data_IF_434153069459
#
_entry.id   IF_434153069459
#
_cell.length_a   1.000
_cell.length_b   1.000
_cell.length_c   1.000
_cell.angle_alpha   90.00
_cell.angle_beta   90.00
_cell.angle_gamma   90.00
#
_symmetry.space_group_name_H-M   'P 1'
#
loop_
_entity.id
_entity.type
_entity.pdbx_description
1 polymer ?
#
# COMPACT_ATOMS: atom_id res chain seq x y z
N UNK A 1 11.59 -38.76 8.47
CA UNK A 1 11.28 -39.16 10.44
C UNK A 1 10.17 -38.51 11.30
N UNK A 2 9.43 -39.58 11.33
CA UNK A 2 7.68 -39.10 12.02
C UNK A 2 8.21 -38.42 13.45
N UNK A 3 7.81 -37.18 13.73
CA UNK A 3 8.06 -36.09 14.96
C UNK A 3 7.31 -36.80 16.41
N UNK A 4 8.01 -36.28 17.16
CA UNK A 4 7.22 -36.62 18.47
C UNK A 4 6.10 -36.14 18.56
N UNK A 5 4.90 -36.64 19.31
CA UNK A 5 3.81 -36.49 19.24
C UNK A 5 3.35 -35.89 20.48
N UNK A 6 1.90 -34.94 21.08
CA UNK A 6 1.91 -34.46 22.18
C UNK A 6 1.32 -35.66 23.53
N UNK A 7 1.47 -36.66 22.98
CA UNK A 7 1.35 -38.16 23.69
C UNK A 7 2.67 -38.21 24.06
N UNK A 8 3.80 -38.06 23.37
CA UNK A 8 5.15 -38.84 24.17
C UNK A 8 5.72 -37.46 24.76
N UNK A 9 5.14 -36.11 24.63
CA UNK A 9 5.76 -35.41 25.53
C UNK A 9 4.72 -34.91 26.95
N UNK A 10 3.77 -35.71 27.16
CA UNK A 10 2.40 -36.23 27.92
C UNK A 10 3.51 -37.77 28.96
N UNK A 11 3.88 -38.42 28.61
CA UNK A 11 4.02 -39.63 28.66
C UNK A 11 5.86 -39.28 29.24
N UNK A 12 6.32 -38.70 28.48
CA UNK A 12 8.07 -38.11 29.06
C UNK A 12 7.68 -37.04 29.99
N UNK A 13 6.92 -35.93 30.22
CA UNK A 13 6.59 -35.02 31.44
C UNK A 13 5.71 -35.55 32.81
N UNK A 14 5.52 -36.95 32.57
CA UNK A 14 4.73 -38.22 33.48
C UNK A 14 3.25 -36.83 33.88
N UNK A 15 2.95 -36.67 33.16
CA UNK A 15 1.22 -36.04 33.08
C UNK A 15 0.02 -35.91 31.60
N UNK A 16 -1.01 -35.96 31.88
CA UNK A 16 -1.54 -36.17 31.26
C UNK A 16 -1.65 -35.12 29.55
N UNK A 17 -2.42 -35.72 28.59
CA UNK A 17 -1.91 -34.68 27.86
C UNK A 17 -3.00 -33.53 27.98
N UNK A 18 -4.48 -33.59 28.57
CA UNK A 18 -4.83 -32.03 28.75
C UNK A 18 -3.97 -31.35 29.72
N UNK A 19 -3.27 -32.69 30.90
CA UNK A 19 -2.11 -31.04 31.08
C UNK A 19 -1.20 -30.32 30.21
N UNK A 20 -0.54 -30.99 29.12
CA UNK A 20 0.21 -30.66 28.20
C UNK A 20 -0.25 -29.56 27.33
N UNK A 21 -1.58 -30.02 27.04
CA UNK A 21 -2.28 -29.05 25.99
C UNK A 21 -2.32 -27.29 26.78
N UNK A 22 -3.13 -27.83 28.11
CA UNK A 22 -3.03 -26.61 28.81
C UNK A 22 -1.81 -25.66 28.62
N UNK A 23 -0.55 -26.50 29.17
CA UNK A 23 0.32 -25.90 28.91
C UNK A 23 0.94 -24.90 27.94
N UNK A 24 0.52 -25.47 27.18
CA UNK A 24 0.63 -25.19 25.35
C UNK A 24 -0.46 -23.58 25.08
N UNK A 25 -1.65 -23.89 25.91
CA UNK A 25 -2.51 -22.83 25.56
C UNK A 25 -2.34 -21.59 26.37
N UNK A 26 -1.48 -21.67 27.67
CA UNK A 26 -1.55 -20.96 28.25
C UNK A 26 -2.48 -21.07 30.06
N UNK A 27 -2.79 -22.29 29.42
CA UNK A 27 -3.88 -22.22 30.90
C UNK A 27 -3.27 -22.68 32.08
N UNK A 28 -4.54 -22.77 33.62
CA UNK A 28 -4.02 -22.92 34.33
C UNK A 28 -3.25 -24.38 34.81
N UNK A 29 -1.90 -24.57 35.23
CA UNK A 29 -1.62 -26.21 35.62
C UNK A 29 -0.13 -25.07 36.75
N UNK A 30 0.01 -26.05 37.68
CA UNK A 30 1.29 -25.86 38.99
C UNK A 30 2.30 -25.43 37.65
N UNK A 31 3.07 -25.04 38.81
CA UNK A 31 4.80 -24.79 38.19
C UNK A 31 5.38 -26.10 37.93
N UNK A 32 4.81 -26.46 38.88
CA UNK A 32 5.80 -28.39 38.94
C UNK A 32 5.67 -28.58 37.34
N UNK A 33 4.38 -29.02 36.99
CA UNK A 33 3.65 -29.48 35.80
C UNK A 33 4.21 -28.60 34.31
N UNK A 34 4.50 -27.47 34.40
CA UNK A 34 4.79 -26.61 33.52
C UNK A 34 6.21 -26.68 33.35
N UNK A 35 7.17 -26.66 34.09
CA UNK A 35 8.64 -27.02 33.96
C UNK A 35 8.81 -28.42 33.85
N UNK A 36 8.30 -29.45 33.99
CA UNK A 36 8.25 -30.66 33.48
C UNK A 36 7.70 -30.74 31.97
N UNK A 37 6.69 -30.32 31.85
CA UNK A 37 6.31 -30.32 30.07
C UNK A 37 7.49 -29.11 29.56
N UNK A 38 7.91 -28.38 29.71
CA UNK A 38 8.73 -27.42 29.07
C UNK A 38 10.22 -28.37 28.93
N UNK A 39 10.69 -28.94 29.56
CA UNK A 39 11.59 -29.39 29.71
C UNK A 39 11.48 -30.98 28.79
N UNK A 40 10.84 -31.79 29.11
CA UNK A 40 9.99 -32.95 27.98
C UNK A 40 9.68 -32.23 26.21
N UNK A 41 9.47 -30.87 26.49
CA UNK A 41 9.58 -30.63 25.06
C UNK A 41 10.73 -30.30 24.61
N UNK A 42 11.86 -29.74 24.94
CA UNK A 42 13.31 -29.39 24.62
C UNK A 42 13.81 -30.86 24.63
N UNK A 43 13.91 -31.82 25.41
CA UNK A 43 14.38 -32.95 25.25
C UNK A 43 14.30 -33.87 24.16
N UNK A 44 12.75 -33.77 23.79
CA UNK A 44 12.12 -34.48 22.29
C UNK A 44 12.36 -33.51 21.22
N UNK A 45 12.76 -32.42 21.41
CA UNK A 45 12.99 -31.16 19.83
C UNK A 45 11.07 -31.07 19.83
N UNK A 46 10.42 -31.35 20.78
CA UNK A 46 9.29 -31.24 20.13
C UNK A 46 8.09 -29.91 20.06
N UNK A 47 7.70 -30.06 18.48
CA UNK A 47 7.03 -28.28 18.49
C UNK A 47 5.63 -28.71 18.34
N UNK A 48 5.05 -27.82 18.76
CA UNK A 48 3.45 -27.84 18.87
C UNK A 48 3.06 -28.12 17.16
N UNK A 49 1.89 -28.62 17.12
CA UNK A 49 1.68 -28.66 15.66
C UNK A 49 0.47 -27.42 15.57
N UNK A 50 0.54 -26.12 15.07
CA UNK A 50 -0.01 -25.12 14.77
C UNK A 50 -1.19 -25.80 14.25
N UNK A 51 -1.18 -26.41 13.41
CA UNK A 51 -2.51 -27.12 12.40
C UNK A 51 -3.56 -27.41 13.21
N UNK A 52 -3.15 -28.34 14.22
CA UNK A 52 -3.98 -28.98 15.86
C UNK A 52 -4.62 -27.82 16.33
N UNK A 53 -3.66 -26.56 16.72
CA UNK A 53 -3.99 -25.90 17.30
C UNK A 53 -5.03 -24.79 16.92
N UNK A 54 -5.37 -24.46 16.06
CA UNK A 54 -5.63 -23.69 14.85
C UNK A 54 -7.12 -24.31 15.04
N UNK A 55 -7.33 -25.67 14.80
CA UNK A 55 -8.79 -26.38 14.52
C UNK A 55 -9.18 -26.31 15.97
N UNK A 56 -8.35 -25.69 17.31
CA UNK A 56 -9.29 -26.13 18.57
C UNK A 56 -9.79 -24.33 18.19
N UNK A 57 -9.39 -23.35 17.48
CA UNK A 57 -10.14 -21.96 17.86
C UNK A 57 -8.65 -21.15 18.18
N UNK A 58 -7.63 -21.46 18.25
CA UNK A 58 -6.62 -20.95 18.39
C UNK A 58 -6.01 -19.40 17.02
N UNK A 59 -5.51 -18.82 17.43
CA UNK A 59 -5.14 -17.82 16.24
C UNK A 59 -3.83 -18.50 15.29
N UNK A 60 -3.90 -18.32 14.16
CA UNK A 60 -3.01 -18.76 13.23
C UNK A 60 -1.66 -18.02 13.20
N UNK A 61 -1.72 -16.99 13.75
CA UNK A 61 -0.69 -15.91 13.67
C UNK A 61 -0.21 -15.50 12.16
N UNK A 62 -1.47 -15.70 11.42
CA UNK A 62 -0.99 -15.23 9.78
C UNK A 62 -1.80 -14.30 9.54
N UNK A 63 -1.33 -13.33 8.70
CA UNK A 63 -2.47 -12.26 8.29
C UNK A 63 -1.93 -12.30 6.89
N UNK A 64 -3.34 -12.59 5.89
CA UNK A 64 -3.30 -12.05 4.67
C UNK A 64 -3.04 -10.98 3.88
N UNK A 65 -2.21 -10.92 3.02
CA UNK A 65 -1.81 -9.63 2.24
C UNK A 65 -2.61 -10.00 0.91
N UNK A 66 -3.79 -9.37 0.44
CA UNK A 66 -4.45 -9.44 -0.30
C UNK A 66 -4.01 -8.40 -1.79
N UNK A 67 -3.58 -8.48 -3.12
CA UNK A 67 -3.14 -7.62 -3.65
C UNK A 67 -4.13 -7.26 -4.97
N UNK A 68 -5.07 -6.50 -4.88
CA UNK A 68 -6.22 -6.57 -5.67
C UNK A 68 -6.10 -5.91 -7.34
N UNK A 69 -4.78 -5.08 -6.88
CA UNK A 69 -4.77 -4.74 -8.63
C UNK A 69 -3.90 -5.63 -9.37
N UNK A 70 -3.67 -5.62 -10.54
CA UNK A 70 -2.99 -6.17 -11.15
C UNK A 70 -1.68 -5.50 -11.33
N UNK A 71 -0.57 -5.84 -11.85
CA UNK A 71 0.77 -5.90 -11.62
C UNK A 71 1.71 -5.21 -10.42
N UNK A 72 0.91 -5.37 -9.61
CA UNK A 72 1.25 -4.51 -7.95
C UNK A 72 2.61 -5.15 -7.61
N UNK A 73 2.71 -6.41 -7.84
CA UNK A 73 4.47 -7.01 -7.66
C UNK A 73 5.72 -6.56 -7.88
N UNK A 74 5.87 -5.61 -8.85
CA UNK A 74 6.72 -4.74 -9.78
C UNK A 74 6.94 -3.90 -9.24
N UNK A 75 5.91 -3.32 -8.36
CA UNK A 75 6.35 -1.88 -7.84
C UNK A 75 7.05 -1.89 -6.24
N UNK A 76 7.94 -1.26 -6.47
CA UNK A 76 9.23 -0.79 -5.62
C UNK A 76 8.41 -0.22 -4.16
N UNK A 77 7.50 0.42 -4.39
CA UNK A 77 6.41 0.93 -3.10
C UNK A 77 5.79 -0.16 -2.42
N UNK A 78 5.47 -1.79 -3.03
CA UNK A 78 4.71 -2.93 -2.65
C UNK A 78 6.21 -3.71 -1.84
N UNK A 79 7.30 -3.84 -1.61
CA UNK A 79 8.72 -4.29 -1.15
C UNK A 79 8.60 -3.42 -0.27
N UNK A 80 8.50 -2.17 -0.14
CA UNK A 80 8.79 -1.19 0.69
C UNK A 80 8.00 -1.40 2.26
N UNK A 81 6.83 -1.19 1.78
CA UNK A 81 5.24 -1.24 2.31
C UNK A 81 5.40 -2.66 3.14
N UNK A 82 5.63 -3.99 2.31
CA UNK A 82 6.08 -5.12 2.68
C UNK A 82 7.31 -5.59 3.88
N UNK A 83 7.89 -4.36 3.75
CA UNK A 83 9.30 -4.26 4.77
C UNK A 83 8.85 -3.82 5.83
N UNK A 84 7.45 -2.41 5.82
CA UNK A 84 6.97 -2.07 7.29
C UNK A 84 5.83 -2.86 7.86
N UNK A 85 5.39 -3.55 7.36
CA UNK A 85 4.54 -4.51 7.67
C UNK A 85 5.37 -5.47 8.84
N UNK A 86 6.71 -6.38 7.55
CA UNK A 86 7.13 -7.37 8.57
C UNK A 86 7.70 -7.16 9.74
N UNK A 87 8.16 -5.52 9.86
CA UNK A 87 9.00 -4.81 10.97
C UNK A 87 7.55 -5.54 12.15
N UNK A 88 6.37 -4.93 11.76
CA UNK A 88 5.45 -5.09 13.44
C UNK A 88 4.88 -6.35 13.39
N UNK A 89 4.96 -7.54 12.30
CA UNK A 89 4.53 -8.62 12.06
C UNK A 89 5.52 -9.16 13.36
N UNK A 90 6.58 -9.65 12.72
CA UNK A 90 7.85 -10.59 13.09
C UNK A 90 8.04 -10.28 14.85
N UNK A 91 7.89 -8.34 15.06
CA UNK A 91 7.92 -8.78 16.75
C UNK A 91 6.69 -8.81 17.01
N UNK A 92 5.84 -8.92 16.77
CA UNK A 92 4.61 -9.70 17.04
C UNK A 92 4.21 -10.97 17.53
N UNK A 93 5.53 -11.63 17.00
CA UNK A 93 5.54 -13.33 16.49
C UNK A 93 4.23 -13.87 15.17
N UNK A 94 3.92 -12.99 14.27
CA UNK A 94 2.63 -12.72 13.31
C UNK A 94 3.78 -12.93 11.92
N UNK A 95 3.15 -14.01 11.13
CA UNK A 95 4.17 -13.80 9.80
C UNK A 95 2.34 -13.41 8.61
N UNK A 96 3.27 -13.37 7.51
CA UNK A 96 2.33 -13.00 6.63
C UNK A 96 1.76 -13.64 5.16
N UNK A 97 0.77 -13.85 4.72
CA UNK A 97 0.51 -14.46 3.21
C UNK A 97 0.32 -13.82 2.46
N UNK A 98 0.95 -13.89 0.86
CA UNK A 98 0.35 -13.09 0.08
C UNK A 98 -0.20 -13.71 -1.10
N UNK A 99 -1.53 -12.86 -1.16
CA UNK A 99 -2.96 -13.48 -1.69
C UNK A 99 -3.30 -12.46 -3.12
N UNK A 100 -2.83 -13.52 -3.83
CA UNK A 100 -3.02 -12.84 -5.09
C UNK A 100 -4.16 -13.36 -5.70
N UNK A 101 -4.89 -12.74 -5.88
CA UNK A 101 -6.80 -13.09 -6.67
C UNK A 101 -6.96 -12.41 -8.36
N UNK A 102 -6.23 -12.68 -9.02
CA UNK A 102 -6.12 -12.08 -10.49
C UNK A 102 -6.55 -12.92 -11.12
N UNK A 103 -6.38 -14.35 -10.85
CA UNK A 103 -6.94 -15.25 -11.82
C UNK A 103 -8.61 -14.62 -12.29
N UNK A 104 -9.44 -14.15 -11.12
CA UNK A 104 -11.07 -13.79 -11.61
C UNK A 104 -11.00 -12.24 -10.77
N UNK A 105 -11.15 -11.20 -11.44
CA UNK A 105 -11.53 -9.83 -11.23
C UNK A 105 -12.60 -9.72 -10.39
N UNK A 106 -13.71 -10.19 -10.82
CA UNK A 106 -14.73 -10.41 -10.24
C UNK A 106 -15.13 -11.76 -9.14
N UNK A 107 -14.11 -12.31 -8.68
CA UNK A 107 -13.48 -13.21 -7.12
C UNK A 107 -13.07 -12.77 -6.36
N UNK A 108 -11.82 -12.06 -6.61
CA UNK A 108 -10.70 -11.68 -5.87
C UNK A 108 -10.75 -11.52 -4.39
N UNK A 109 -12.05 -10.92 -3.62
CA UNK A 109 -12.53 -10.77 -2.60
C UNK A 109 -12.88 -11.79 -1.93
N UNK A 110 -14.48 -13.20 -2.64
CA UNK A 110 -14.54 -13.90 -2.22
C UNK A 110 -13.08 -14.88 -2.01
N UNK A 111 -12.58 -14.95 -2.98
CA UNK A 111 -11.24 -15.86 -2.88
C UNK A 111 -10.65 -15.24 -1.32
N UNK A 112 -10.28 -14.41 -1.31
CA UNK A 112 -9.53 -13.40 0.03
C UNK A 112 -10.68 -14.04 1.44
N UNK A 113 -11.68 -13.66 1.34
CA UNK A 113 -12.74 -14.29 2.46
C UNK A 113 -12.46 -15.62 2.64
N UNK A 114 -12.37 -16.64 1.69
CA UNK A 114 -12.10 -17.89 2.08
C UNK A 114 -10.79 -18.49 3.06
N UNK A 115 -10.22 -17.51 2.79
CA UNK A 115 -8.49 -17.61 4.02
C UNK A 115 -9.14 -17.23 4.90
N UNK A 116 -10.35 -16.55 5.66
CA UNK A 116 -10.30 -16.63 6.83
C UNK A 116 -11.27 -17.40 7.51
N UNK A 117 -12.49 -17.76 6.27
CA UNK A 117 -13.34 -18.42 6.98
C UNK A 117 -12.78 -20.26 6.84
N UNK A 118 -11.83 -20.15 6.10
CA UNK A 118 -11.01 -22.10 6.33
C UNK A 118 -10.07 -21.57 7.23
N UNK A 119 -10.07 -20.77 8.00
CA UNK A 119 -8.78 -20.24 9.41
C UNK A 119 -7.75 -20.33 8.80
N UNK A 120 -7.15 -20.18 7.70
CA UNK A 120 -5.81 -20.25 7.27
C UNK A 120 -5.45 -19.09 7.57
N UNK A 121 -5.80 -17.96 7.97
CA UNK A 121 -5.30 -16.66 8.83
C UNK A 121 -6.07 -15.94 9.20
N UNK A 122 -5.87 -14.69 10.13
CA UNK A 122 -6.43 -14.20 11.35
C UNK A 122 -7.13 -12.60 10.92
N UNK A 123 -6.25 -12.41 10.16
CA UNK A 123 -7.22 -10.80 9.41
C UNK A 123 -6.77 -10.99 7.96
N UNK A 124 -7.20 -9.51 7.10
CA UNK A 124 -6.40 -9.53 5.65
C UNK A 124 -6.16 -8.09 5.67
N UNK A 125 -5.86 -7.73 5.26
CA UNK A 125 -4.95 -6.13 4.64
C UNK A 125 -5.07 -6.14 3.14
N UNK A 126 -5.90 -5.80 2.63
CA UNK A 126 -5.97 -5.42 0.98
C UNK A 126 -5.55 -4.29 0.66
N UNK A 127 -4.44 -4.48 -0.12
CA UNK A 127 -3.51 -3.46 -0.89
C UNK A 127 -4.60 -2.69 -2.24
N UNK A 128 -4.73 -1.75 -1.89
CA UNK A 128 -5.69 -1.32 -3.31
C UNK A 128 -6.23 -0.80 -3.07
N UNK A 129 -7.49 0.00 -3.85
CA UNK A 129 -8.73 -0.18 -4.14
C UNK A 129 -9.88 -1.12 -5.21
N UNK A 130 -11.01 -1.29 -4.24
CA UNK A 130 -11.68 -2.59 -4.98
C UNK A 130 -13.23 -2.04 -5.30
N UNK A 131 -12.83 -2.50 -6.87
CA UNK A 131 -13.93 -1.38 -7.57
C UNK A 131 -15.48 -1.98 -7.28
N UNK A 132 -15.58 -2.98 -7.55
CA UNK A 132 -16.91 -3.57 -7.42
C UNK A 132 -17.41 -3.24 -6.18
N UNK A 133 -18.68 -2.64 -5.91
CA UNK A 133 -19.24 -2.36 -4.77
C UNK A 133 -20.13 -3.08 -3.92
N UNK A 134 -20.37 -4.57 -4.77
CA UNK A 134 -20.94 -5.56 -4.01
C UNK A 134 -19.47 -6.57 -3.16
N UNK A 135 -18.44 -6.32 -3.79
CA UNK A 135 -17.43 -6.92 -3.16
C UNK A 135 -16.84 -6.03 -1.94
N UNK A 136 -17.31 -4.96 -2.42
CA UNK A 136 -16.71 -4.08 -1.13
C UNK A 136 -17.93 -3.84 0.24
N UNK A 137 -18.79 -4.19 -0.30
CA UNK A 137 -19.94 -4.57 0.74
C UNK A 137 -19.83 -5.89 1.55
N UNK A 138 -19.55 -7.05 0.52
CA UNK A 138 -18.89 -8.02 1.65
C UNK A 138 -17.50 -7.80 2.60
N UNK A 139 -17.06 -7.36 2.49
CA UNK A 139 -15.61 -6.89 2.77
C UNK A 139 -16.33 -6.17 4.52
N UNK A 140 -17.44 -5.19 4.09
CA UNK A 140 -17.33 -4.03 5.31
C UNK A 140 -17.95 -4.90 5.89
N UNK A 141 -18.49 -6.05 6.23
CA UNK A 141 -19.55 -7.26 7.00
C UNK A 141 -18.13 -7.76 8.05
N UNK A 142 -17.13 -8.00 7.53
CA UNK A 142 -16.20 -8.52 8.45
C UNK A 142 -14.75 -7.21 8.91
N UNK A 143 -14.83 -7.71 10.38
CA UNK A 143 -13.98 -6.68 10.81
C UNK A 143 -12.80 -7.01 10.52
N UNK A 144 -11.79 -8.30 11.23
CA UNK A 144 -10.71 -8.71 10.64
C UNK A 144 -9.96 -7.88 9.15
N UNK A 145 -10.59 -6.92 8.50
CA UNK A 145 -10.16 -6.11 7.51
C UNK A 145 -10.06 -4.66 7.30
N UNK A 146 -8.62 -5.10 7.22
CA UNK A 146 -7.73 -3.36 6.84
C UNK A 146 -7.88 -3.22 5.42
N UNK A 147 -8.35 -1.84 5.24
CA UNK A 147 -8.41 -1.43 3.77
C UNK A 147 -6.98 -0.78 3.35
N UNK A 148 -6.54 -0.28 2.32
CA UNK A 148 -5.40 0.32 1.95
C UNK A 148 -6.35 1.45 0.87
N UNK A 149 -7.03 1.96 0.40
CA UNK A 149 -7.79 2.47 -0.93
C UNK A 149 -8.16 3.96 -0.09
N UNK A 150 -8.21 4.80 -1.49
CA UNK A 150 -8.74 5.63 -1.28
C UNK A 150 -10.21 6.45 -1.26
N UNK A 151 -11.06 5.65 -1.09
CA UNK A 151 -12.15 5.84 -1.05
C UNK A 151 -12.86 6.33 0.03
N UNK A 152 -14.04 7.67 -0.12
CA UNK A 152 -14.26 8.13 0.81
C UNK A 152 -15.44 7.52 1.30
N UNK A 153 -16.11 6.66 0.95
CA UNK A 153 -17.64 5.93 1.26
C UNK A 153 -17.26 4.66 2.11
N UNK A 154 -16.14 4.63 2.47
CA UNK A 154 -15.82 3.39 3.48
C UNK A 154 -16.30 4.32 5.16
N UNK A 155 -17.74 4.52 5.24
CA UNK A 155 -17.75 4.77 6.84
C UNK A 155 -17.73 3.73 8.10
N UNK A 156 -17.48 2.77 7.14
CA UNK A 156 -17.12 1.73 8.90
C UNK A 156 -16.42 0.97 8.18
N UNK A 157 -15.32 0.84 8.69
CA UNK A 157 -14.16 -0.23 8.27
C UNK A 157 -12.96 0.90 8.75
N UNK A 158 -12.06 -0.33 8.49
CA UNK A 158 -10.44 -0.44 9.16
C UNK A 158 -9.70 0.26 7.70
N UNK A 159 -8.93 1.59 7.76
CA UNK A 159 -8.44 2.04 6.66
C UNK A 159 -7.18 2.75 6.81
N UNK A 160 -6.52 2.73 6.16
CA UNK A 160 -5.03 3.19 6.20
C UNK A 160 -4.80 3.47 4.56
N UNK A 161 -4.42 4.98 4.61
CA UNK A 161 -4.41 5.65 3.06
C UNK A 161 -3.55 7.35 2.75
N UNK A 162 -3.05 7.19 1.50
CA UNK A 162 -2.18 7.65 1.56
C UNK A 162 -2.58 9.34 1.58
N UNK A 163 -3.84 9.59 0.79
CA UNK A 163 -4.35 10.91 0.58
C UNK A 163 -4.18 11.24 -0.71
N UNK A 164 -4.48 10.67 -2.18
CA UNK A 164 -3.90 11.22 -3.31
C UNK A 164 -4.17 12.55 -3.91
N UNK A 165 -5.47 12.86 -3.70
CA UNK A 165 -6.44 14.09 -3.80
C UNK A 165 -5.52 15.23 -3.03
N UNK A 166 -5.11 14.98 -1.80
CA UNK A 166 -4.63 16.01 -1.11
C UNK A 166 -3.41 16.15 -1.46
N UNK A 167 -2.17 15.45 -1.77
CA UNK A 167 -1.08 15.66 -2.23
C UNK A 167 -0.93 16.24 -3.26
N UNK A 168 -1.68 15.94 -4.56
CA UNK A 168 -2.00 15.84 -5.85
C UNK A 168 -2.47 17.74 -5.63
N UNK A 169 -3.60 18.27 -5.05
CA UNK A 169 -4.26 19.34 -4.47
C UNK A 169 -2.59 20.37 -4.36
N UNK A 170 -1.87 19.53 -3.27
CA UNK A 170 -0.91 20.45 -2.90
C UNK A 170 0.32 21.00 -4.34
N UNK A 171 0.47 19.70 -5.07
CA UNK A 171 1.35 20.25 -5.85
C UNK A 171 0.64 21.37 -6.81
N UNK A 172 -0.30 21.29 -7.50
CA UNK A 172 -1.32 21.53 -8.65
C UNK A 172 -1.14 23.23 -7.48
N UNK A 173 -1.51 23.71 -6.29
CA UNK A 173 -1.45 24.65 -5.61
C UNK A 173 0.09 25.20 -5.88
N UNK A 174 0.81 24.89 -5.32
CA UNK A 174 2.07 25.24 -5.79
C UNK A 174 2.83 25.66 -7.57
N UNK A 175 2.17 24.49 -8.25
CA UNK A 175 2.54 25.33 -9.34
C UNK A 175 2.03 26.66 -10.07
N UNK A 176 0.31 26.66 -9.70
CA UNK A 176 -0.38 27.80 -10.04
C UNK A 176 -0.07 28.93 -8.90
N UNK A 177 0.25 28.89 -7.83
CA UNK A 177 1.18 30.12 -7.27
C UNK A 177 2.25 30.54 -7.68
N UNK A 178 2.76 29.69 -8.46
CA UNK A 178 4.31 29.91 -9.36
C UNK A 178 3.69 30.44 -10.84
N UNK A 179 2.35 30.94 -10.96
CA UNK A 179 1.78 31.08 -12.52
C UNK A 179 2.13 30.40 -13.48
N UNK A 180 2.46 29.05 -13.43
CA UNK A 180 1.81 28.16 -14.17
C UNK A 180 0.36 27.43 -13.84
N UNK A 181 -0.30 27.62 -14.78
CA UNK A 181 -1.99 27.62 -14.93
C UNK A 181 -2.09 26.18 -16.21
N UNK A 182 -1.29 26.24 -16.86
CA UNK A 182 -1.44 25.13 -18.29
C UNK A 182 -0.57 24.40 -17.66
N UNK A 183 -0.54 23.16 -17.22
CA UNK A 183 -0.19 21.61 -16.74
C UNK A 183 -0.67 21.01 -17.00
N UNK A 184 0.27 19.88 -17.79
CA UNK A 184 0.39 18.68 -18.32
C UNK A 184 0.53 17.65 -17.21
N UNK A 185 -0.31 16.36 -17.08
CA UNK A 185 0.02 15.60 -16.21
C UNK A 185 0.38 13.88 -16.31
N UNK A 186 1.00 13.65 -16.76
CA UNK A 186 1.69 12.18 -17.24
C UNK A 186 1.67 11.63 -16.01
N UNK A 187 1.46 10.25 -16.80
CA UNK A 187 0.91 8.74 -16.02
C UNK A 187 1.98 7.86 -16.96
N UNK A 188 2.87 7.12 -16.25
CA UNK A 188 3.31 5.66 -16.47
C UNK A 188 2.43 4.56 -16.33
N UNK A 189 1.59 4.60 -15.78
CA UNK A 189 1.00 3.14 -14.57
C UNK A 189 -0.62 3.45 -15.17
N UNK A 190 -1.32 3.33 -15.88
CA UNK A 190 -2.72 3.18 -16.17
C UNK A 190 -3.79 2.84 -14.32
N UNK A 191 -4.26 3.84 -14.29
CA UNK A 191 -4.85 3.85 -12.87
C UNK A 191 -5.81 4.88 -12.79
N UNK A 192 -6.85 4.57 -13.63
CA UNK A 192 -8.12 5.42 -13.93
C UNK A 192 -8.46 6.40 -12.51
N UNK A 193 -8.86 5.77 -11.54
CA UNK A 193 -9.16 6.72 -10.74
C UNK A 193 -8.40 7.58 -9.52
N UNK A 194 -6.95 7.45 -9.46
CA UNK A 194 -5.76 8.06 -9.58
C UNK A 194 -5.85 8.95 -10.42
N UNK A 195 -5.91 9.18 -11.77
CA UNK A 195 -6.65 10.05 -12.66
C UNK A 195 -7.18 11.04 -12.38
N UNK A 196 -8.55 10.35 -12.14
CA UNK A 196 -9.69 10.96 -11.75
C UNK A 196 -9.45 11.90 -10.48
N UNK A 197 -8.59 11.62 -9.49
CA UNK A 197 -8.46 12.17 -8.67
C UNK A 197 -7.70 13.46 -8.61
N UNK A 198 -6.50 13.25 -9.38
CA UNK A 198 -5.25 14.20 -9.68
C UNK A 198 -6.21 15.20 -10.65
N UNK A 199 -7.30 14.90 -11.36
CA UNK A 199 -8.15 15.93 -12.00
C UNK A 199 -8.72 16.56 -11.49
N UNK A 200 -9.68 16.35 -10.37
CA UNK A 200 -10.50 16.59 -9.29
C UNK A 200 -9.70 17.90 -9.02
N UNK A 201 -8.21 17.79 -8.31
CA UNK A 201 -7.61 17.81 -7.53
C UNK A 201 -7.46 19.58 -8.54
N UNK A 202 -6.38 19.18 -9.73
CA UNK A 202 -6.33 20.12 -10.47
C UNK A 202 -7.66 21.41 -10.75
N UNK A 203 -8.53 20.64 -10.76
CA UNK A 203 -10.03 21.76 -11.35
C UNK A 203 -9.98 22.60 -10.60
N UNK A 204 -10.50 21.90 -9.07
CA UNK A 204 -10.88 22.56 -7.63
C UNK A 204 -9.78 23.45 -7.32
N UNK A 205 -8.28 23.57 -7.54
CA UNK A 205 -7.51 24.62 -7.46
C UNK A 205 -7.44 25.73 -8.72
N UNK A 206 -7.54 25.02 -9.81
CA UNK A 206 -7.96 26.11 -10.92
C UNK A 206 -9.01 26.77 -10.61
N UNK A 207 -10.21 26.62 -10.27
CA UNK A 207 -11.26 27.02 -9.58
C UNK A 207 -11.35 28.07 -8.05
N UNK A 208 -10.19 27.72 -7.89
CA UNK A 208 -9.51 28.94 -6.47
C UNK A 208 -9.42 29.76 -7.05
N UNK A 209 -8.07 29.50 -8.19
CA UNK A 209 -7.92 31.20 -8.56
C UNK A 209 -8.88 31.29 -9.73
N UNK A 210 -9.98 31.05 -10.34
CA UNK A 210 -11.05 31.91 -10.78
C UNK A 210 -9.53 31.33 -12.62
N UNK A 211 -9.19 30.57 -12.75
CA UNK A 211 -8.78 29.86 -13.92
C UNK A 211 -9.83 28.95 -13.97
N UNK A 212 -9.62 28.30 -15.74
CA UNK A 212 -9.97 26.90 -16.27
C UNK A 212 -9.00 26.26 -16.42
N UNK A 213 -9.04 24.73 -15.75
CA UNK A 213 -8.02 23.99 -16.01
C UNK A 213 -7.56 23.46 -17.85
N UNK A 214 -6.33 23.59 -17.98
CA UNK A 214 -5.96 23.17 -19.42
C UNK A 214 -6.65 21.51 -20.36
N UNK A 215 -7.18 22.32 -21.44
CA UNK A 215 -7.75 20.94 -22.09
C UNK A 215 -6.59 20.12 -22.85
N UNK A 216 -6.91 18.66 -22.56
CA UNK A 216 -5.92 17.79 -22.61
C UNK A 216 -4.74 17.78 -21.39
N UNK A 217 -4.58 18.14 -20.73
CA UNK A 217 -3.81 18.00 -19.37
C UNK A 217 -3.65 17.04 -18.84
N UNK A 218 -3.96 15.43 -19.24
CA UNK A 218 -3.98 14.25 -18.59
C UNK A 218 -3.40 13.59 -20.18
N UNK A 219 -1.72 12.91 -19.81
CA UNK A 219 -1.39 12.00 -20.74
C UNK A 219 -0.80 10.60 -19.67
N UNK A 220 -1.85 9.46 -20.45
CA UNK A 220 -1.66 8.09 -19.97
C UNK A 220 -0.43 7.64 -20.84
N UNK A 221 0.94 7.55 -20.17
CA UNK A 221 1.86 6.95 -21.35
C UNK A 221 2.00 5.22 -21.66
N UNK A 222 0.94 4.58 -20.60
CA UNK A 222 0.50 3.34 -20.63
C UNK A 222 -0.71 3.19 -21.84
N UNK A 223 -1.48 3.52 -22.21
CA UNK A 223 -2.53 2.65 -23.37
C UNK A 223 -2.35 3.39 -24.80
N UNK A 224 -0.67 3.55 -25.31
CA UNK A 224 -0.66 3.88 -26.59
C UNK A 224 -0.34 2.58 -27.34
N UNK A 225 -0.88 2.53 -28.39
CA UNK A 225 -0.63 0.94 -29.57
C UNK A 225 0.93 0.88 -29.44
N UNK A 226 0.67 -0.37 -29.80
CA UNK A 226 2.44 -0.74 -30.48
C UNK A 226 2.64 -0.30 -31.53
N UNK A 227 2.09 0.77 -31.92
CA UNK A 227 2.33 1.80 -33.13
C UNK A 227 3.56 3.11 -32.59
N UNK A 228 3.50 3.19 -31.44
CA UNK A 228 4.21 4.27 -31.60
C UNK A 228 5.62 3.86 -30.57
N UNK A 229 6.47 3.91 -31.18
CA UNK A 229 8.09 3.48 -30.85
C UNK A 229 9.01 4.51 -29.78
N UNK A 230 8.68 5.45 -29.42
CA UNK A 230 9.05 6.54 -28.11
C UNK A 230 8.16 6.88 -27.81
N UNK A 231 7.44 6.59 -26.33
CA UNK A 231 6.64 7.62 -25.58
C UNK A 231 6.85 8.51 -25.40
N UNK A 232 8.00 8.81 -24.95
CA UNK A 232 8.97 10.56 -24.43
C UNK A 232 8.82 11.13 -25.37
N UNK A 233 9.10 10.86 -27.07
CA UNK A 233 8.65 11.89 -28.05
C UNK A 233 7.23 12.50 -28.15
N UNK A 234 6.01 11.44 -28.16
CA UNK A 234 4.95 11.86 -28.32
C UNK A 234 4.60 12.82 -26.75
N UNK A 235 4.87 12.49 -25.55
CA UNK A 235 5.16 13.51 -24.60
C UNK A 235 5.52 14.69 -24.88
N UNK A 236 6.58 14.86 -25.27
CA UNK A 236 7.03 15.96 -26.14
C UNK A 236 6.37 17.03 -27.06
N UNK A 237 5.97 16.39 -27.91
CA UNK A 237 4.75 16.92 -28.91
C UNK A 237 3.63 17.04 -28.71
N UNK A 238 2.79 16.60 -27.66
CA UNK A 238 1.77 16.63 -26.78
C UNK A 238 1.96 18.20 -26.24
N UNK A 239 3.39 18.11 -25.04
CA UNK A 239 3.47 19.05 -24.77
C UNK A 239 3.90 20.55 -25.36
N UNK A 240 4.26 20.50 -26.57
CA UNK A 240 4.59 21.83 -27.60
C UNK A 240 3.01 21.93 -27.66
N UNK A 241 2.47 21.28 -28.05
CA UNK A 241 1.20 20.98 -28.89
C UNK A 241 0.09 22.08 -28.11
N UNK A 242 0.12 21.71 -26.54
CA UNK A 242 -0.62 22.31 -25.80
C UNK A 242 -0.17 23.25 -25.11
N UNK A 243 1.37 23.85 -25.82
CA UNK A 243 1.84 25.06 -24.97
C UNK A 243 1.71 25.10 -22.91
N UNK A 244 1.99 23.46 -22.71
CA UNK A 244 2.35 23.54 -20.98
C UNK A 244 3.64 23.87 -20.80
N UNK A 245 3.03 24.80 -20.10
CA UNK A 245 4.46 25.23 -18.93
C UNK A 245 4.86 24.84 -17.60
N UNK A 246 4.49 23.57 -17.62
CA UNK A 246 4.70 22.46 -16.73
C UNK A 246 4.09 21.25 -16.42
N UNK A 247 4.66 20.29 -16.11
CA UNK A 247 4.68 19.08 -15.53
C UNK A 247 4.70 18.15 -14.58
N UNK A 248 3.67 17.97 -14.51
CA UNK A 248 3.36 16.80 -13.09
C UNK A 248 3.45 15.25 -13.55
N UNK A 249 4.59 14.93 -13.22
CA UNK A 249 5.41 13.54 -13.12
C UNK A 249 4.66 12.68 -12.36
N UNK A 250 4.07 11.20 -12.76
CA UNK A 250 3.80 10.32 -11.70
C UNK A 250 4.83 9.66 -10.90
N UNK A 251 6.12 10.16 -11.06
CA UNK A 251 7.22 9.28 -10.24
C UNK A 251 8.06 10.35 -10.41
N UNK A 252 9.36 10.55 -9.31
CA UNK A 252 10.76 11.22 -9.83
C UNK A 252 11.40 10.62 -11.11
N UNK A 253 11.23 9.12 -10.70
CA UNK A 253 11.83 8.31 -12.05
C UNK A 253 11.53 8.88 -13.44
N UNK A 254 10.09 9.13 -13.53
CA UNK A 254 9.60 9.68 -15.03
C UNK A 254 10.04 10.87 -15.29
N UNK A 255 9.75 11.83 -14.11
CA UNK A 255 10.46 13.23 -14.33
C UNK A 255 11.87 13.13 -14.43
N UNK A 256 12.86 12.39 -14.31
CA UNK A 256 13.98 12.23 -14.56
C UNK A 256 14.08 11.94 -16.42
N UNK A 257 13.12 11.47 -16.81
CA UNK A 257 13.36 10.26 -18.16
C UNK A 257 13.26 11.76 -18.45
N UNK A 258 12.01 12.27 -18.10
CA UNK A 258 11.42 13.86 -19.14
C UNK A 258 12.63 14.35 -19.34
N UNK A 259 13.03 15.08 -18.36
CA UNK A 259 14.70 16.22 -18.05
C UNK A 259 15.29 15.80 -19.08
N UNK A 260 15.70 14.69 -19.29
CA UNK A 260 16.88 14.01 -19.92
C UNK A 260 16.19 14.01 -21.55
N UNK A 261 14.77 13.94 -22.08
CA UNK A 261 14.45 13.62 -23.50
C UNK A 261 14.45 15.08 -23.69
N UNK A 262 13.85 16.31 -22.62
CA UNK A 262 14.10 17.23 -23.21
C UNK A 262 14.73 18.11 -23.39
N UNK A 263 16.42 18.19 -22.48
CA UNK A 263 17.07 18.61 -23.01
C UNK A 263 18.11 18.10 -23.98
N UNK A 264 17.56 16.90 -24.51
CA UNK A 264 18.13 16.41 -26.01
C UNK A 264 17.58 17.11 -26.95
N UNK A 265 16.05 17.26 -26.64
CA UNK A 265 15.42 18.26 -27.59
C UNK A 265 15.81 19.69 -27.39
N UNK A 266 16.85 20.58 -26.79
CA UNK A 266 16.83 21.62 -26.29
C UNK A 266 16.07 22.43 -25.80
N UNK A 267 15.20 21.96 -24.85
CA UNK A 267 14.32 22.44 -23.68
C UNK A 267 15.12 21.96 -22.73
N UNK A 268 15.46 23.19 -21.59
CA UNK A 268 15.74 23.17 -20.27
C UNK A 268 14.83 23.14 -19.02
N UNK A 269 15.04 22.78 -18.09
CA UNK A 269 14.53 22.50 -16.82
C UNK A 269 14.33 24.29 -16.01
N UNK A 270 13.07 24.46 -15.99
CA UNK A 270 13.41 26.05 -14.90
C UNK A 270 13.23 27.17 -16.11
N UNK A 271 13.89 26.96 -17.23
CA UNK A 271 13.88 28.00 -18.42
C UNK A 271 12.60 27.90 -19.41
N UNK A 272 12.61 26.15 -19.75
CA UNK A 272 11.60 26.90 -20.73
C UNK A 272 10.18 25.65 -19.86
N UNK A 273 10.20 24.83 -19.32
CA UNK A 273 9.17 24.31 -18.49
C UNK A 273 9.70 24.03 -17.12
N UNK A 274 8.45 24.03 -15.73
CA UNK A 274 8.31 23.68 -14.89
C UNK A 274 8.19 22.00 -14.61
N UNK A 275 8.80 21.61 -13.57
CA UNK A 275 8.72 20.25 -13.49
C UNK A 275 8.33 19.59 -11.44
N UNK A 276 6.99 18.85 -11.35
CA UNK A 276 6.86 18.42 -9.94
C UNK A 276 6.59 17.44 -10.23
N UNK A 277 6.80 16.23 -9.07
CA UNK A 277 6.77 14.74 -9.20
C UNK A 277 6.16 14.28 -8.05
N UNK A 278 5.82 12.54 -7.65
CA UNK A 278 5.90 12.09 -6.61
C UNK A 278 7.34 11.19 -6.63
N UNK A 279 7.60 11.58 -5.06
CA UNK A 279 8.54 10.70 -4.82
C UNK A 279 8.19 9.71 -3.80
N UNK A 280 8.63 8.30 -4.28
CA UNK A 280 8.50 7.74 -3.23
C UNK A 280 9.51 6.92 -2.48
N UNK A 281 9.84 6.60 -1.36
CA UNK A 281 10.84 6.30 0.02
C UNK A 281 11.90 5.72 -0.60
N UNK A 282 11.18 4.72 -1.44
CA UNK A 282 12.18 3.31 -2.07
C UNK A 282 12.65 3.87 -3.53
N UNK A 283 12.95 5.28 -3.70
CA UNK A 283 13.04 5.65 -5.22
C UNK A 283 14.68 6.04 -4.37
N UNK A 284 15.92 5.91 -4.90
CA UNK A 284 17.30 5.63 -4.94
C UNK A 284 17.74 7.29 -4.23
N UNK A 285 17.81 7.00 -3.37
CA UNK A 285 18.29 8.42 -3.27
C UNK A 285 17.50 9.83 -2.69
N UNK A 286 17.62 11.21 -2.34
CA UNK A 286 16.57 12.01 -2.53
C UNK A 286 17.15 12.84 -3.64
N UNK A 287 16.33 13.28 -4.93
CA UNK A 287 16.51 13.99 -5.72
C UNK A 287 16.51 15.14 -5.43
N UNK A 288 17.37 15.97 -5.33
CA UNK A 288 18.19 17.35 -5.16
C UNK A 288 17.22 18.46 -6.50
N UNK A 289 17.00 17.61 -6.81
CA UNK A 289 16.51 18.91 -8.24
C UNK A 289 14.95 19.04 -8.57
N UNK A 290 14.40 18.06 -8.14
CA UNK A 290 12.90 17.75 -8.21
C UNK A 290 12.24 17.84 -7.31
N UNK A 291 11.19 19.34 -7.47
CA UNK A 291 10.10 19.64 -5.99
C UNK A 291 8.95 18.15 -6.25
N UNK A 292 9.00 17.92 -5.30
CA UNK A 292 8.03 16.55 -5.06
C UNK A 292 7.27 16.52 -3.79
N UNK A 293 6.32 15.89 -3.54
CA UNK A 293 6.10 15.04 -2.68
C UNK A 293 6.34 14.01 -2.50
N UNK A 294 6.98 13.19 -1.21
CA UNK A 294 7.56 12.23 -0.73
C UNK A 294 6.13 11.45 0.34
N UNK A 295 6.28 10.19 -0.64
CA UNK A 295 5.25 9.39 -0.01
C UNK A 295 6.18 8.53 1.27
N UNK A 296 5.44 7.97 2.05
CA UNK A 296 6.67 7.44 2.84
C UNK A 296 6.11 5.28 2.73
N UNK A 297 6.31 5.38 1.86
CA UNK A 297 5.76 3.51 2.19
C UNK A 297 6.13 2.92 3.06
N UNK A 298 7.21 2.83 3.33
CA UNK A 298 7.15 2.09 4.78
C UNK A 298 6.57 2.17 5.91
N UNK A 299 6.25 3.40 6.73
CA UNK A 299 5.56 4.03 7.37
C UNK A 299 4.02 3.59 7.34
N UNK A 300 3.37 4.13 5.91
CA UNK A 300 2.29 3.10 5.41
C UNK A 300 1.89 1.44 6.15
N UNK A 301 2.95 1.00 5.22
CA UNK A 301 3.22 -0.71 6.22
C UNK A 301 3.41 -0.72 7.70
N UNK A 302 3.83 0.00 8.28
CA UNK A 302 3.85 -0.07 9.61
C UNK A 302 2.45 -0.05 10.05
N UNK A 303 1.77 1.37 9.64
CA UNK A 303 0.55 1.48 10.15
C UNK A 303 -0.75 0.52 9.48
N UNK A 304 -0.31 -0.08 8.53
CA UNK A 304 -1.96 -1.29 8.29
C UNK A 304 -1.05 -2.35 8.81
N UNK A 305 0.10 -2.93 9.40
CA UNK A 305 0.13 -3.92 10.30
C UNK A 305 0.12 -3.87 11.74
N UNK A 306 0.25 -2.59 12.41
CA UNK A 306 -0.25 -2.20 13.61
C UNK A 306 -1.56 -2.04 13.74
N UNK A 307 -2.62 -1.45 12.57
CA UNK A 307 -3.73 -1.00 12.65
C UNK A 307 -4.24 -2.96 12.76
N UNK A 308 -3.90 -3.65 11.92
CA UNK A 308 -4.41 -5.13 11.77
C UNK A 308 -4.40 -5.77 13.34
N UNK A 309 -3.10 -5.44 14.07
CA UNK A 309 -2.87 -6.05 15.59
C UNK A 309 -3.60 -5.37 16.33
N UNK A 310 -4.07 -4.44 16.47
CA UNK A 310 -5.01 -3.86 17.30
C UNK A 310 -6.52 -4.49 17.33
N UNK A 311 -6.77 -4.64 16.05
CA UNK A 311 -8.41 -5.19 15.53
C UNK A 311 -8.44 -7.05 15.74
N UNK A 312 -6.77 -7.70 16.09
CA UNK A 312 -6.87 -8.67 16.43
C UNK A 312 -6.63 -8.99 17.70
N UNK A 313 -6.41 -8.02 18.61
CA UNK A 313 -6.33 -8.07 20.25
C UNK A 313 -7.56 -7.54 20.36
N UNK A 314 -8.46 -6.36 19.97
CA UNK A 314 -9.47 -5.46 20.65
C UNK A 314 -10.54 -5.77 19.47
N UNK A 315 -11.84 -6.78 20.01
CA UNK A 315 -12.40 -6.81 19.18
C UNK A 315 -13.84 -5.70 18.82
N UNK A 316 -13.74 -5.02 20.01
CA UNK A 316 -14.42 -4.04 20.42
C UNK A 316 -13.58 -2.60 19.47
N UNK A 317 -12.40 -2.63 19.03
CA UNK A 317 -12.13 -1.14 18.71
C UNK A 317 -13.17 -0.41 17.86
N UNK A 318 -13.46 0.77 17.82
CA UNK A 318 -13.88 1.37 17.05
C UNK A 318 -12.83 1.75 15.77
N UNK A 319 -13.69 2.04 14.41
CA UNK A 319 -13.38 1.78 13.08
C UNK A 319 -12.27 3.42 12.88
N UNK A 320 -11.59 3.10 12.39
CA UNK A 320 -10.45 4.38 12.85
C UNK A 320 -9.85 4.28 10.75
N UNK A 321 -9.95 5.92 10.34
CA UNK A 321 -9.23 6.03 9.02
C UNK A 321 -8.30 7.00 9.58
N UNK A 322 -7.23 6.07 9.23
CA UNK A 322 -5.71 6.56 9.08
C UNK A 322 -5.42 6.99 7.56
N UNK A 323 -5.04 8.33 7.74
CA UNK A 323 -4.07 8.94 6.77
C UNK A 323 -2.99 9.40 6.94
N UNK A 324 -1.92 9.12 6.12
CA UNK A 324 -0.51 8.68 6.45
C UNK A 324 -0.09 10.24 5.75
N UNK A 325 0.36 10.86 6.60
CA UNK A 325 1.24 12.12 6.34
C UNK A 325 2.04 11.95 5.07
N UNK A 326 2.40 13.27 4.24
CA UNK A 326 3.34 12.96 3.11
C UNK A 326 4.34 14.69 3.78
N UNK A 327 5.44 14.56 2.64
CA UNK A 327 6.04 15.33 3.23
C UNK A 327 6.53 16.38 1.56
N UNK A 328 6.32 17.46 2.09
CA UNK A 328 6.07 18.01 0.45
C UNK A 328 7.61 19.18 0.53
N UNK A 329 8.72 18.61 -0.31
CA UNK A 329 10.14 19.01 -1.01
C UNK A 329 9.85 20.08 -2.06
N UNK A 330 10.41 21.46 -1.47
CA UNK A 330 10.16 22.56 -2.96
C UNK A 330 12.31 22.07 -2.83
N UNK A 331 12.20 21.80 -4.42
CA UNK A 331 13.85 22.23 -4.81
C UNK A 331 13.54 22.82 -6.04
N UNK A 332 14.56 23.17 -7.00
CA UNK A 332 14.99 23.95 -7.94
C UNK A 332 14.08 23.57 -9.51
N UNK A 333 13.02 23.03 -9.41
CA UNK A 333 12.48 22.90 -10.86
C UNK A 333 11.12 23.41 -11.36
N UNK A 334 10.75 24.25 -10.16
CA UNK A 334 9.90 24.95 -10.85
C UNK A 334 10.50 26.29 -11.09
N UNK A 335 9.98 27.01 -12.21
CA UNK A 335 10.07 28.71 -12.14
C UNK A 335 8.76 29.79 -11.62
N UNK A 336 9.39 30.50 -10.81
CA UNK A 336 8.11 31.93 -10.42
C UNK A 336 8.24 32.61 -11.97
N UNK A 337 6.74 32.03 -12.57
CA UNK A 337 6.80 32.94 -13.36
C UNK A 337 5.90 34.51 -13.37
N UNK A 338 5.54 34.83 -11.75
CA UNK A 338 4.41 35.89 -11.45
C UNK A 338 5.81 36.86 -10.86
N UNK A 339 7.17 36.70 -11.21
CA UNK A 339 8.03 37.76 -11.06
C UNK A 339 9.08 38.03 -12.60
#
# INVERSE_FOLDING_TARGET
MAGYSILDVAKKAGVSKSTVSRVLTGGSVSQKAQAAVKAAMEELEYSPNRNAQVLRGASTYTVGVVMAEHNTLLRRSLTTRLAGMNHVFAQAGYSFLLINTHTTPNQSVSTALHFLEDSRVDGLIFLGDIEDEEQRKLLLKRREIVYTGERVDIHKGFRVYMGNYYYSRDLYLYLIENGHTNVLTVYERSNQRLMQRRKAAYEQVCKQFGKAPAENSILDLCNFSSEIKNPMELLYEHFLKGKFTAIFADSTELGNRIINYFSQQGLTLKQDYSLVAIQRAADSGEDPLITSVCLPDFEYGLQCAQLMLDILEDSTLEYKDIQIPYTFKIQSSVQNLME
#
